data_IF_416601922634
#
_entry.id   IF_416601922634
#
_cell.length_a   1.000
_cell.length_b   1.000
_cell.length_c   1.000
_cell.angle_alpha   90.00
_cell.angle_beta   90.00
_cell.angle_gamma   90.00
#
_symmetry.space_group_name_H-M   'P 1'
#
loop_
_entity.id
_entity.type
_entity.pdbx_description
1 polymer ?
#
# COMPACT_ATOMS: atom_id res chain seq x y z
N UNK A 1 30.78 20.22 14.18
CA UNK A 1 29.53 18.66 14.39
C UNK A 1 28.79 19.07 12.94
N UNK A 2 28.57 18.27 12.45
CA UNK A 2 27.56 18.92 11.07
C UNK A 2 26.20 17.55 11.80
N UNK A 3 25.34 18.84 11.87
CA UNK A 3 24.15 18.20 12.55
C UNK A 3 23.72 17.08 11.19
N UNK A 4 23.50 16.17 11.09
CA UNK A 4 23.15 15.32 10.63
C UNK A 4 21.24 15.03 10.27
N UNK A 5 20.89 15.86 9.51
CA UNK A 5 19.09 15.98 9.43
C UNK A 5 18.64 15.24 9.59
N UNK A 6 17.71 15.00 10.34
CA UNK A 6 16.89 13.67 10.34
C UNK A 6 16.10 13.28 9.05
N UNK A 7 16.09 12.59 8.06
CA UNK A 7 15.00 12.42 7.24
C UNK A 7 13.59 13.12 7.69
N UNK A 8 13.19 13.94 6.47
CA UNK A 8 11.88 14.82 7.00
C UNK A 8 10.97 13.42 6.64
N UNK A 9 10.08 13.41 7.39
CA UNK A 9 8.92 11.97 7.74
C UNK A 9 7.88 12.56 6.96
N UNK A 10 8.05 12.26 5.83
CA UNK A 10 6.71 12.14 4.49
C UNK A 10 5.64 10.91 5.16
N UNK A 11 4.63 11.52 4.54
CA UNK A 11 3.39 10.20 4.35
C UNK A 11 3.90 9.18 4.31
N UNK A 12 4.11 7.70 4.23
CA UNK A 12 4.30 6.65 3.45
C UNK A 12 2.86 6.14 2.68
N UNK A 13 3.15 6.11 1.71
CA UNK A 13 2.25 6.16 0.49
C UNK A 13 1.60 4.34 -0.35
N UNK A 14 0.79 4.24 0.44
CA UNK A 14 0.23 2.58 0.22
C UNK A 14 -0.90 2.32 -1.02
N UNK A 15 -0.04 2.29 -2.18
CA UNK A 15 -0.99 2.01 -3.61
C UNK A 15 -1.98 0.96 -3.79
N UNK A 16 -3.23 0.81 -3.46
CA UNK A 16 -4.05 -0.36 -3.87
C UNK A 16 -4.79 -0.37 -5.27
N UNK A 17 -5.37 -1.17 -5.43
CA UNK A 17 -6.53 -1.01 -6.56
C UNK A 17 -8.19 -0.15 -6.43
N UNK A 18 -8.38 0.39 -7.42
CA UNK A 18 -9.57 0.70 -6.96
C UNK A 18 -11.04 0.11 -7.37
N UNK A 19 -10.41 -1.21 -7.53
CA UNK A 19 -11.18 -2.38 -8.42
C UNK A 19 -12.64 -2.47 -6.68
N UNK A 20 -12.83 -3.67 -6.64
CA UNK A 20 -13.27 -4.47 -5.46
C UNK A 20 -12.79 -4.65 -4.35
N UNK A 21 -12.75 -4.33 -3.41
CA UNK A 21 -11.42 -4.29 -2.40
C UNK A 21 -11.55 -5.94 -1.61
N UNK A 22 -10.70 -6.71 -2.18
CA UNK A 22 -10.38 -8.18 -1.70
C UNK A 22 -10.05 -8.28 -0.30
N UNK A 23 -10.49 -9.15 0.79
CA UNK A 23 -10.17 -9.45 1.63
C UNK A 23 -8.83 -8.76 2.28
N UNK A 24 -8.02 -9.89 1.64
CA UNK A 24 -6.51 -9.67 2.03
C UNK A 24 -5.96 -8.14 1.77
N UNK A 25 -6.20 -7.13 0.45
CA UNK A 25 -6.29 -6.11 0.73
C UNK A 25 -6.91 -4.99 1.89
N UNK A 26 -7.97 -5.23 1.94
CA UNK A 26 -8.66 -4.86 3.34
C UNK A 26 -7.77 -5.55 4.55
N UNK A 27 -7.27 -6.47 4.92
CA UNK A 27 -6.46 -7.03 5.93
C UNK A 27 -5.17 -5.68 5.60
N UNK A 28 -4.23 -6.29 4.53
CA UNK A 28 -2.91 -5.73 4.80
C UNK A 28 -2.95 -4.37 4.59
N UNK A 29 -4.04 -3.14 4.50
CA UNK A 29 -3.57 -1.94 4.52
C UNK A 29 -4.22 -1.89 6.10
N UNK A 30 -4.84 -2.51 6.95
CA UNK A 30 -5.38 -2.06 7.85
C UNK A 30 -4.05 -2.50 9.34
N UNK A 31 -3.54 -3.86 9.08
CA UNK A 31 -2.33 -4.01 9.21
C UNK A 31 -1.16 -2.79 9.55
N UNK A 32 -0.99 -2.39 8.07
CA UNK A 32 0.17 -1.51 8.06
C UNK A 32 -0.24 -0.50 8.66
N UNK A 33 -1.09 0.02 8.72
CA UNK A 33 -1.68 1.18 9.32
C UNK A 33 -1.76 0.73 11.11
N UNK A 34 -1.78 -0.39 11.60
CA UNK A 34 -1.87 -0.20 13.15
C UNK A 34 -0.06 -0.43 13.03
N UNK A 35 0.91 -1.10 12.61
CA UNK A 35 1.97 -1.85 12.69
C UNK A 35 3.12 0.31 12.44
N UNK A 36 2.84 0.63 11.31
CA UNK A 36 3.49 1.75 10.94
C UNK A 36 2.85 3.36 11.21
N UNK A 37 1.16 2.71 11.41
CA UNK A 37 0.58 4.09 11.76
C UNK A 37 0.69 4.79 13.08
N UNK A 38 -0.17 6.19 13.46
CA UNK A 38 0.40 7.16 14.69
C UNK A 38 0.61 6.70 15.87
N UNK A 39 1.67 7.32 16.80
CA UNK A 39 1.73 6.83 18.04
C UNK A 39 0.14 6.68 18.63
N UNK A 40 0.55 5.29 18.89
CA UNK A 40 -0.59 4.97 19.90
C UNK A 40 -0.11 3.59 20.41
N UNK A 41 -0.54 3.37 21.55
CA UNK A 41 0.56 2.23 22.32
C UNK A 41 0.91 1.14 21.69
N UNK A 42 1.02 0.48 20.56
CA UNK A 42 1.07 -0.67 19.84
C UNK A 42 1.87 0.21 18.08
N UNK A 43 2.20 1.23 18.30
CA UNK A 43 3.03 1.66 16.98
C UNK A 43 4.37 2.16 17.51
N UNK A 44 5.69 1.66 16.91
CA UNK A 44 6.48 2.07 17.71
C UNK A 44 7.27 3.11 16.19
N UNK A 45 6.76 2.90 15.16
CA UNK A 45 7.40 4.25 14.26
C UNK A 45 6.76 5.34 13.74
N UNK A 46 5.83 5.61 14.42
CA UNK A 46 4.78 6.90 13.89
C UNK A 46 5.00 7.84 12.83
N UNK A 47 4.83 6.95 11.88
CA UNK A 47 4.55 7.12 10.42
C UNK A 47 3.19 7.49 10.24
N UNK A 48 3.08 8.79 9.21
CA UNK A 48 2.09 8.73 8.45
C UNK A 48 1.62 7.67 7.43
N UNK A 49 0.30 7.38 7.30
CA UNK A 49 0.41 6.50 5.95
C UNK A 49 -0.95 7.18 4.89
N UNK A 50 -0.45 7.22 3.92
CA UNK A 50 -1.93 7.53 2.86
C UNK A 50 -1.90 6.94 2.06
N UNK A 51 -3.13 6.15 2.26
CA UNK A 51 -3.65 5.21 1.13
C UNK A 51 -4.56 5.84 0.16
N UNK A 52 -3.75 5.43 -1.04
CA UNK A 52 -4.14 5.56 -2.72
C UNK A 52 -5.11 4.61 -3.57
N UNK A 53 -6.45 4.85 -3.74
CA UNK A 53 -6.86 3.63 -4.30
C UNK A 53 -6.72 3.92 -5.70
N UNK A 54 -6.24 3.28 -6.55
CA UNK A 54 -6.37 4.23 -8.12
C UNK A 54 -5.78 2.53 -9.08
N UNK A 55 -6.09 2.90 -10.58
CA UNK A 55 -5.47 2.42 -11.58
C UNK A 55 -4.55 2.94 -12.65
N UNK A 56 -4.12 4.05 -12.31
CA UNK A 56 -3.07 4.91 -12.49
C UNK A 56 -1.73 4.26 -12.18
N UNK A 57 -1.26 3.53 -13.60
CA UNK A 57 0.25 3.24 -12.98
C UNK A 57 1.38 3.87 -13.09
N UNK A 58 1.45 5.13 -13.12
CA UNK A 58 2.13 6.43 -12.57
C UNK A 58 2.16 6.65 -11.51
N UNK A 59 0.72 6.67 -10.75
CA UNK A 59 0.52 6.89 -9.51
C UNK A 59 1.18 5.45 -8.59
N UNK A 60 0.16 4.51 -9.18
CA UNK A 60 1.37 2.94 -8.55
C UNK A 60 2.79 3.12 -8.51
N UNK A 61 4.14 3.42 -9.35
CA UNK A 61 4.72 3.35 -9.90
C UNK A 61 5.54 4.28 -8.84
N UNK A 62 5.09 5.16 -8.71
CA UNK A 62 5.74 6.17 -6.81
C UNK A 62 5.16 5.90 -5.96
N UNK A 63 4.48 4.81 -5.16
CA UNK A 63 3.90 4.56 -3.88
C UNK A 63 5.23 3.40 -3.14
N UNK A 64 5.26 4.24 -2.40
CA UNK A 64 5.98 3.69 -1.47
C UNK A 64 6.11 1.66 -0.87
N UNK A 65 4.70 1.54 -0.88
CA UNK A 65 4.17 0.28 -0.59
C UNK A 65 2.71 0.60 -1.42
N UNK A 66 2.56 -0.89 -2.45
CA UNK A 66 1.70 -1.48 -3.19
C UNK A 66 1.25 -2.94 -3.25
N UNK A 67 0.00 -2.83 -2.33
CA UNK A 67 -0.62 -4.48 -1.91
C UNK A 67 -1.69 -4.75 -3.32
N UNK A 68 -1.76 -5.70 -3.46
CA UNK A 68 -3.12 -6.71 -4.19
C UNK A 68 -3.13 -5.71 -5.50
N UNK A 69 -2.52 -4.81 -5.81
CA UNK A 69 -2.67 -4.36 -7.57
C UNK A 69 -2.74 -5.90 -8.43
N UNK A 70 -3.85 -5.84 -8.84
CA UNK A 70 -3.83 -7.05 -9.82
C UNK A 70 -2.92 -7.01 -11.08
N UNK A 71 -3.05 -7.93 -12.19
CA UNK A 71 -1.69 -7.69 -12.71
C UNK A 71 -2.46 -6.58 -14.14
N UNK A 72 -1.62 -5.60 -14.66
CA UNK A 72 -2.03 -5.04 -15.64
C UNK A 72 -3.16 -5.58 -16.36
N UNK A 73 -4.28 -4.71 -16.40
CA UNK A 73 -4.73 -5.40 -17.59
C UNK A 73 -4.53 -5.78 -19.48
N UNK A 74 -3.68 -6.53 -19.17
CA UNK A 74 -3.35 -7.11 -20.42
C UNK A 74 -4.20 -8.41 -20.94
N UNK A 75 -4.11 -8.41 -22.32
CA UNK A 75 -4.95 -9.21 -22.57
C UNK A 75 -4.30 -11.02 -22.96
N UNK A 76 -4.37 -11.45 -21.29
CA UNK A 76 -3.26 -12.69 -21.36
C UNK A 76 -4.14 -13.77 -20.91
N UNK A 77 -4.56 -15.50 -21.73
CA UNK A 77 -5.69 -15.67 -21.83
C UNK A 77 -5.38 -16.92 -20.57
N UNK A 78 -4.97 -16.38 -19.10
CA UNK A 78 -4.19 -17.64 -18.15
C UNK A 78 -5.34 -16.78 -16.63
N UNK A 79 -6.49 -17.11 -16.88
CA UNK A 79 -6.89 -16.92 -14.76
C UNK A 79 -6.55 -17.69 -14.23
N UNK A 80 -5.14 -18.01 -13.63
CA UNK A 80 -4.78 -19.25 -12.85
C UNK A 80 -5.41 -18.91 -11.43
N UNK A 81 -5.00 -18.01 -10.85
CA UNK A 81 -5.61 -17.74 -9.24
C UNK A 81 -6.91 -17.02 -9.01
N UNK A 82 -7.83 -17.73 -10.37
CA UNK A 82 -9.06 -17.71 -9.72
C UNK A 82 -9.90 -19.15 -10.34
N UNK A 83 -9.50 -20.19 -10.01
CA UNK A 83 -10.79 -21.33 -9.60
C UNK A 83 -12.09 -21.38 -8.98
N UNK A 84 -12.92 -20.82 -9.61
CA UNK A 84 -14.15 -20.64 -9.36
C UNK A 84 -14.50 -22.29 -9.21
N UNK A 85 -14.54 -22.55 -7.43
CA UNK A 85 -15.64 -23.78 -7.35
C UNK A 85 -16.65 -23.06 -7.63
#
# INVERSE_FOLDING_TARGET
MASATLPSIRPVTIATHSGKFHCDEVLGTVMLDKILGRPNNYSTSGLFIDLVRTRNAEVIRKADIVIAVGAEFGRLPFREHQRRT
#
